data_IF_596877605177
#
_entry.id   IF_596877605177
#
_cell.length_a   1.000
_cell.length_b   1.000
_cell.length_c   1.000
_cell.angle_alpha   90.00
_cell.angle_beta   90.00
_cell.angle_gamma   90.00
#
_symmetry.space_group_name_H-M   'P 1'
#
loop_
_entity.id
_entity.type
_entity.pdbx_description
1 polymer ?
#
# COMPACT_ATOMS: atom_id res chain seq x y z
N UNK A 1 -38.80 2.97 31.15
CA UNK A 1 -38.59 3.78 29.87
C UNK A 1 -37.83 5.06 29.74
N UNK A 2 -37.25 5.65 31.25
CA UNK A 2 -35.78 6.18 31.44
C UNK A 2 -34.35 5.70 30.95
N UNK A 3 -34.26 4.47 31.68
CA UNK A 3 -33.08 4.17 31.20
C UNK A 3 -32.86 3.82 29.82
N UNK A 4 -33.65 3.10 29.02
CA UNK A 4 -33.21 3.41 27.69
C UNK A 4 -33.33 4.35 26.91
N UNK A 5 -33.72 6.10 27.30
CA UNK A 5 -33.64 6.85 26.67
C UNK A 5 -32.13 7.37 27.06
N UNK A 6 -31.65 7.51 27.87
CA UNK A 6 -29.80 7.65 28.37
C UNK A 6 -28.95 6.31 27.36
N UNK A 7 -29.13 5.48 27.43
CA UNK A 7 -28.81 4.37 26.62
C UNK A 7 -28.21 4.72 25.19
N UNK A 8 -29.51 5.52 24.59
CA UNK A 8 -29.90 5.74 23.09
C UNK A 8 -28.56 6.92 22.68
N UNK A 9 -28.79 8.25 23.71
CA UNK A 9 -28.53 9.18 24.16
C UNK A 9 -26.58 8.80 24.04
N UNK A 10 -26.26 8.30 25.19
CA UNK A 10 -24.80 7.94 25.17
C UNK A 10 -24.56 7.45 23.46
N UNK A 11 -25.10 6.08 23.45
CA UNK A 11 -24.56 5.64 22.08
C UNK A 11 -24.44 6.83 20.53
N UNK A 12 -25.51 8.04 20.33
CA UNK A 12 -25.22 8.90 19.43
C UNK A 12 -23.88 9.71 19.93
N UNK A 13 -24.35 10.10 21.31
CA UNK A 13 -22.98 10.97 21.59
C UNK A 13 -21.73 10.19 21.26
N UNK A 14 -21.22 9.48 21.70
CA UNK A 14 -20.02 8.05 21.03
C UNK A 14 -20.05 8.22 19.62
N UNK A 15 -20.97 8.21 18.72
CA UNK A 15 -20.71 8.21 17.17
C UNK A 15 -20.76 9.56 16.82
N UNK A 16 -21.01 10.48 17.81
CA UNK A 16 -20.85 11.86 17.16
C UNK A 16 -19.16 12.25 17.69
N UNK A 17 -18.63 12.01 18.89
CA UNK A 17 -17.61 11.88 19.16
C UNK A 17 -16.76 11.25 18.48
N UNK A 18 -16.90 9.89 18.18
CA UNK A 18 -16.35 9.37 17.34
C UNK A 18 -16.07 9.81 15.80
N UNK A 19 -16.96 10.54 15.16
CA UNK A 19 -17.12 11.05 13.45
C UNK A 19 -16.08 12.55 13.90
N UNK A 20 -16.63 12.87 15.26
CA UNK A 20 -15.50 14.02 15.34
C UNK A 20 -14.29 14.20 15.53
N UNK A 21 -13.58 13.13 16.39
CA UNK A 21 -12.25 12.16 15.99
C UNK A 21 -11.59 12.45 14.71
N UNK A 22 -12.35 11.46 14.08
CA UNK A 22 -11.71 10.59 12.75
C UNK A 22 -11.99 12.23 11.47
N UNK A 23 -12.67 13.40 12.47
CA UNK A 23 -12.67 14.56 11.61
C UNK A 23 -11.67 15.43 11.97
N UNK A 24 -11.12 15.44 13.09
CA UNK A 24 -10.05 16.38 13.79
C UNK A 24 -9.16 16.03 13.46
N UNK A 25 -8.55 14.51 13.37
CA UNK A 25 -7.34 14.23 12.85
C UNK A 25 -7.13 14.27 11.41
N UNK A 26 -8.48 14.09 10.65
CA UNK A 26 -8.24 14.46 9.11
C UNK A 26 -7.88 15.67 8.96
N UNK A 27 -8.12 17.17 10.05
CA UNK A 27 -7.83 18.64 9.82
C UNK A 27 -6.93 19.17 10.79
N UNK A 28 -6.36 18.41 11.40
CA UNK A 28 -4.98 18.28 11.83
C UNK A 28 -3.78 17.71 11.16
N UNK A 29 -4.01 16.66 10.23
CA UNK A 29 -3.24 16.52 8.85
C UNK A 29 -3.05 17.19 7.61
N UNK A 30 -4.65 17.87 7.84
CA UNK A 30 -4.74 18.71 6.72
C UNK A 30 -4.60 20.42 6.88
N UNK A 31 -4.39 20.53 8.37
CA UNK A 31 -4.03 22.09 8.32
C UNK A 31 -2.42 22.12 8.59
N UNK A 32 -1.56 21.51 8.45
CA UNK A 32 -0.36 21.90 8.38
C UNK A 32 -0.14 22.15 7.04
N UNK A 33 0.32 23.70 7.53
CA UNK A 33 0.08 24.34 5.99
C UNK A 33 1.40 23.84 4.81
N UNK A 34 1.06 23.65 3.65
CA UNK A 34 1.58 22.61 3.07
C UNK A 34 2.28 23.55 2.01
N UNK A 35 3.35 24.00 2.18
CA UNK A 35 4.30 24.98 1.01
C UNK A 35 4.16 24.17 -0.39
N UNK A 36 3.20 24.90 -1.35
CA UNK A 36 3.61 24.47 -2.47
C UNK A 36 5.15 24.88 -2.83
N UNK A 37 6.05 23.81 -3.74
CA UNK A 37 6.92 23.98 -4.46
C UNK A 37 6.14 24.40 -5.54
N UNK A 38 6.53 25.44 -6.53
CA UNK A 38 5.81 25.55 -8.13
C UNK A 38 5.84 24.34 -8.49
N UNK A 39 5.14 23.91 -9.01
CA UNK A 39 4.67 22.54 -9.65
C UNK A 39 6.05 22.81 -10.81
N UNK A 40 6.90 21.85 -10.88
CA UNK A 40 7.97 21.78 -12.11
C UNK A 40 6.79 21.38 -13.27
N UNK A 41 6.64 22.45 -14.28
CA UNK A 41 5.95 21.70 -15.33
C UNK A 41 6.42 20.11 -16.02
N UNK A 42 6.05 19.14 -15.32
CA UNK A 42 6.49 18.23 -15.80
C UNK A 42 5.45 17.75 -16.98
N UNK A 43 5.31 17.65 -18.22
CA UNK A 43 4.33 17.26 -18.78
C UNK A 43 4.37 15.90 -18.76
N UNK A 44 2.94 15.33 -18.18
CA UNK A 44 2.62 13.85 -18.09
C UNK A 44 2.83 13.37 -19.24
N UNK A 45 3.82 12.12 -19.20
CA UNK A 45 3.45 12.06 -20.36
C UNK A 45 1.95 11.11 -20.36
N UNK A 46 1.24 11.51 -21.67
CA UNK A 46 -0.23 10.78 -21.76
C UNK A 46 0.08 9.19 -21.72
N UNK A 47 -0.50 8.51 -20.46
CA UNK A 47 -0.06 7.24 -20.53
C UNK A 47 -1.03 6.80 -21.55
N UNK A 48 -0.62 6.07 -22.72
CA UNK A 48 -1.41 5.62 -23.59
C UNK A 48 -1.52 3.98 -22.92
N UNK A 49 -2.80 4.16 -22.56
CA UNK A 49 -3.70 3.38 -21.99
C UNK A 49 -3.79 2.03 -22.84
N UNK A 50 -2.67 0.88 -22.23
CA UNK A 50 -3.34 -0.71 -23.85
C UNK A 50 -4.56 -0.14 -23.96
N UNK A 51 -4.96 -0.90 -25.09
CA UNK A 51 -6.10 -1.03 -25.26
C UNK A 51 -6.44 -2.77 -24.90
N UNK A 52 -7.45 -3.02 -23.82
CA UNK A 52 -7.93 -4.40 -23.84
C UNK A 52 -7.62 -5.46 -24.63
N UNK A 53 -6.56 -6.15 -24.25
CA UNK A 53 -5.89 -7.06 -25.35
C UNK A 53 -7.36 -8.66 -25.05
N UNK A 54 -8.34 -8.48 -26.67
CA UNK A 54 -9.11 -9.35 -26.12
C UNK A 54 -8.56 -11.12 -26.63
N UNK A 55 -7.69 -11.41 -25.17
CA UNK A 55 -7.22 -12.85 -25.44
C UNK A 55 -8.05 -14.05 -24.60
N UNK A 56 -8.67 -14.52 -24.73
CA UNK A 56 -9.29 -15.55 -23.96
C UNK A 56 -8.61 -16.51 -23.44
N UNK A 57 -7.45 -16.52 -22.84
CA UNK A 57 -6.76 -16.95 -21.94
C UNK A 57 -6.20 -16.15 -20.86
N UNK A 58 -7.47 -15.71 -19.85
CA UNK A 58 -7.46 -15.99 -18.69
C UNK A 58 -6.27 -16.50 -17.70
N UNK A 59 -4.92 -15.26 -17.30
CA UNK A 59 -4.18 -15.33 -16.81
C UNK A 59 -4.06 -15.49 -14.92
N UNK A 60 -3.50 -16.52 -13.98
CA UNK A 60 -4.01 -16.62 -13.00
C UNK A 60 -2.94 -16.27 -12.71
N UNK A 61 -2.84 -15.47 -11.33
CA UNK A 61 -1.78 -14.89 -10.44
C UNK A 61 -1.58 -15.80 -9.53
N UNK A 62 -0.33 -16.74 -8.99
CA UNK A 62 -0.26 -17.70 -8.55
C UNK A 62 0.01 -16.92 -6.48
N UNK A 63 -0.05 -17.66 -5.53
CA UNK A 63 0.90 -17.24 -4.80
C UNK A 63 2.44 -17.31 -4.83
N UNK A 64 2.97 -16.38 -4.38
CA UNK A 64 4.52 -16.70 -4.21
C UNK A 64 4.99 -17.84 -3.83
N UNK A 65 4.15 -18.58 -3.05
CA UNK A 65 4.46 -19.93 -2.52
C UNK A 65 4.59 -21.06 -3.61
N UNK A 66 3.75 -20.88 -4.48
CA UNK A 66 3.57 -21.73 -6.06
C UNK A 66 4.53 -21.29 -6.98
N UNK A 67 5.01 -20.68 -7.06
CA UNK A 67 5.79 -19.57 -8.17
C UNK A 67 7.46 -20.76 -8.29
N UNK A 68 7.27 -21.19 -9.31
CA UNK A 68 8.46 -22.24 -10.10
C UNK A 68 9.85 -21.08 -9.82
N UNK A 69 11.04 -21.56 -9.73
CA UNK A 69 11.71 -20.69 -10.32
C UNK A 69 12.04 -20.06 -11.37
N UNK A 70 11.41 -20.42 -12.33
CA UNK A 70 11.52 -20.13 -13.72
C UNK A 70 10.82 -18.28 -13.68
N UNK A 71 9.51 -19.09 -13.26
CA UNK A 71 8.53 -17.74 -13.14
C UNK A 71 9.03 -16.62 -12.23
N UNK A 72 9.55 -17.22 -11.03
CA UNK A 72 10.83 -16.54 -9.83
C UNK A 72 11.59 -15.41 -10.97
N UNK A 73 12.19 -15.57 -11.72
CA UNK A 73 13.34 -15.02 -12.74
C UNK A 73 12.77 -14.31 -14.02
N UNK A 74 11.68 -14.87 -14.12
CA UNK A 74 10.44 -14.21 -15.04
C UNK A 74 10.28 -12.66 -14.89
N UNK A 75 9.43 -13.30 -13.77
CA UNK A 75 9.02 -11.78 -12.87
C UNK A 75 9.97 -10.82 -12.60
N UNK A 76 10.99 -11.01 -12.01
CA UNK A 76 12.46 -10.40 -11.57
C UNK A 76 12.99 -9.52 -12.84
N UNK A 77 13.00 -10.29 -13.81
CA UNK A 77 13.21 -9.67 -15.38
C UNK A 77 12.81 -8.60 -16.00
N UNK A 78 11.52 -9.11 -15.68
CA UNK A 78 10.51 -8.01 -16.26
C UNK A 78 10.87 -6.88 -15.37
N UNK A 79 10.45 -6.80 -14.10
CA UNK A 79 10.74 -5.73 -13.10
C UNK A 79 11.77 -4.92 -13.91
N UNK A 80 13.00 -5.40 -13.74
CA UNK A 80 14.06 -4.80 -13.84
C UNK A 80 14.56 -4.32 -15.21
N UNK A 81 13.50 -4.82 -16.40
CA UNK A 81 13.64 -4.33 -17.61
C UNK A 81 12.70 -3.15 -18.01
N UNK A 82 11.87 -2.75 -17.10
CA UNK A 82 11.36 -1.64 -16.72
C UNK A 82 11.66 -0.52 -16.12
N UNK A 83 12.75 -1.25 -15.28
CA UNK A 83 13.76 -0.14 -14.33
C UNK A 83 14.31 0.64 -15.40
N UNK A 84 15.06 -0.24 -16.50
CA UNK A 84 16.03 0.17 -17.10
C UNK A 84 14.86 0.53 -18.74
N UNK A 85 14.22 0.78 -18.84
CA UNK A 85 13.61 1.42 -19.94
C UNK A 85 12.67 2.66 -19.98
N UNK A 86 13.87 3.44 -20.58
CA UNK A 86 13.54 5.09 -20.41
C UNK A 86 12.31 5.26 -22.01
N UNK A 87 11.20 6.20 -21.94
CA UNK A 87 10.49 6.53 -23.11
C UNK A 87 11.17 7.54 -23.25
N UNK A 88 11.15 7.88 -24.90
CA UNK A 88 11.60 8.87 -25.88
C UNK A 88 11.65 9.97 -25.01
N UNK A 89 12.80 10.74 -24.97
CA UNK A 89 12.88 11.93 -24.08
C UNK A 89 12.71 12.31 -22.41
N UNK A 90 12.32 10.82 -21.60
CA UNK A 90 11.83 10.90 -20.66
C UNK A 90 13.58 10.87 -19.82
N UNK A 91 13.45 11.36 -18.80
CA UNK A 91 14.69 10.69 -18.00
C UNK A 91 14.30 9.91 -16.81
N UNK A 92 12.95 9.36 -16.89
CA UNK A 92 12.29 8.94 -15.77
C UNK A 92 12.23 7.34 -16.47
N UNK A 93 12.58 6.27 -15.97
CA UNK A 93 11.94 4.86 -16.45
C UNK A 93 10.87 4.27 -16.27
N UNK A 94 10.04 3.51 -17.05
CA UNK A 94 8.86 3.54 -16.91
C UNK A 94 8.41 2.67 -15.84
N UNK A 95 9.50 2.13 -14.71
CA UNK A 95 9.13 1.87 -13.49
C UNK A 95 8.92 2.80 -12.49
N UNK A 96 9.89 3.91 -12.71
CA UNK A 96 9.53 5.02 -12.15
C UNK A 96 8.48 6.26 -12.47
N UNK A 97 8.27 5.78 -13.86
CA UNK A 97 6.62 6.51 -14.11
C UNK A 97 5.55 5.70 -13.03
N UNK A 98 5.29 4.37 -12.91
CA UNK A 98 4.42 3.97 -12.00
C UNK A 98 4.78 4.58 -10.28
N UNK A 99 5.73 4.76 -10.18
CA UNK A 99 5.92 5.36 -8.68
C UNK A 99 5.61 7.13 -8.76
N UNK A 100 5.97 7.25 -9.81
CA UNK A 100 5.72 8.97 -9.94
C UNK A 100 3.79 8.74 -9.92
N UNK A 101 3.38 8.03 -10.65
CA UNK A 101 1.82 7.89 -10.58
C UNK A 101 1.34 7.93 -9.45
N UNK A 102 2.07 6.84 -8.29
CA UNK A 102 1.35 6.64 -6.96
C UNK A 102 1.64 7.93 -6.27
N UNK A 103 2.75 8.25 -5.59
CA UNK A 103 2.95 9.58 -5.57
C UNK A 103 2.23 10.93 -5.66
N UNK A 104 1.96 11.38 -7.09
CA UNK A 104 1.02 12.38 -6.86
C UNK A 104 -0.30 11.77 -6.76
N UNK A 105 -1.13 10.56 -6.50
CA UNK A 105 -1.65 10.88 -5.72
C UNK A 105 -2.32 11.11 -4.75
N UNK A 106 -0.79 11.15 -4.02
CA UNK A 106 -0.83 12.36 -2.81
C UNK A 106 -0.88 13.39 -2.67
N UNK A 107 -0.73 14.29 -3.95
CA UNK A 107 -0.76 15.60 -3.74
C UNK A 107 -1.97 16.07 -4.49
N UNK A 108 -3.10 15.45 -4.41
CA UNK A 108 -4.33 15.33 -5.58
C UNK A 108 -4.88 16.15 -4.02
N UNK A 109 -5.06 17.09 -3.64
CA UNK A 109 -6.25 18.10 -3.20
C UNK A 109 -7.36 18.68 -4.06
N UNK A 110 -8.15 17.97 -4.37
CA UNK A 110 -9.11 18.45 -5.37
C UNK A 110 -9.71 20.12 -4.39
N UNK A 111 -9.62 20.93 -5.08
CA UNK A 111 -10.01 22.44 -5.21
C UNK A 111 -11.27 21.75 -4.24
N UNK A 112 -12.24 22.49 -3.19
CA UNK A 112 -13.61 22.20 -2.71
C UNK A 112 -14.23 22.57 -3.75
N UNK A 113 -15.25 21.69 -3.71
CA UNK A 113 -15.61 21.44 -5.17
C UNK A 113 -17.19 22.60 -4.95
N UNK A 114 -18.09 22.58 -5.68
CA UNK A 114 -18.94 23.56 -5.49
C UNK A 114 -20.03 23.22 -4.42
N UNK A 115 -20.05 21.97 -3.70
CA UNK A 115 -20.41 21.34 -2.43
C UNK A 115 -19.84 21.41 -1.13
N UNK A 116 -18.39 22.28 -1.47
CA UNK A 116 -17.41 22.36 0.17
C UNK A 116 -16.63 21.43 0.85
N UNK A 117 -16.97 19.65 0.01
CA UNK A 117 -16.54 19.17 0.70
C UNK A 117 -14.86 18.61 -0.16
N UNK A 118 -14.10 18.64 0.83
CA UNK A 118 -12.98 18.15 0.53
C UNK A 118 -12.79 16.61 0.20
N UNK A 119 -12.18 16.44 -1.21
CA UNK A 119 -11.65 15.76 -2.15
C UNK A 119 -10.47 14.92 -1.66
N UNK A 120 -10.70 13.63 -0.94
CA UNK A 120 -9.09 12.79 -0.73
C UNK A 120 -8.79 12.93 -1.94
N UNK A 121 -7.41 11.83 -1.10
CA UNK A 121 -6.07 10.99 -2.22
C UNK A 121 -7.31 10.12 -2.65
N UNK A 122 -7.27 10.02 -4.15
CA UNK A 122 -7.98 9.29 -4.81
C UNK A 122 -7.19 7.29 -4.38
N UNK A 123 -6.81 7.06 -3.82
CA UNK A 123 -5.81 5.73 -4.38
C UNK A 123 -5.98 5.67 -2.75
N UNK A 124 -6.04 6.47 -1.38
CA UNK A 124 -5.82 5.91 0.00
C UNK A 124 -7.09 6.85 0.91
N UNK A 125 -7.26 6.20 1.78
CA UNK A 125 -8.31 6.50 2.77
C UNK A 125 -9.46 6.87 2.15
N UNK A 126 -9.63 6.74 1.18
CA UNK A 126 -11.27 6.62 0.33
C UNK A 126 -11.72 5.34 -0.30
N UNK A 127 -13.49 5.26 -0.42
CA UNK A 127 -13.68 4.32 -0.75
C UNK A 127 -12.91 3.85 -2.54
N UNK A 128 -12.59 4.89 -2.97
CA UNK A 128 -11.56 4.17 -4.78
C UNK A 128 -10.33 3.70 -4.23
N UNK A 129 -10.08 3.30 -2.78
CA UNK A 129 -8.54 2.60 -2.55
C UNK A 129 -8.40 1.60 -3.62
N UNK A 130 -9.79 0.00 -3.31
CA UNK A 130 -9.53 -1.07 -4.34
C UNK A 130 -9.74 -1.06 -5.91
N UNK A 131 -11.09 0.03 -6.02
CA UNK A 131 -10.61 -0.32 -7.53
C UNK A 131 -9.50 0.60 -8.25
N UNK A 132 -9.42 1.34 -7.55
CA UNK A 132 -7.73 2.41 -8.28
C UNK A 132 -7.16 1.80 -7.95
N UNK A 133 -6.25 0.51 -6.61
CA UNK A 133 -5.23 -0.22 -7.22
C UNK A 133 -5.38 -1.32 -8.12
N UNK A 134 -6.66 -2.03 -8.21
CA UNK A 134 -6.75 -3.07 -8.72
C UNK A 134 -6.56 -2.47 -10.22
N UNK A 135 -7.05 -1.31 -11.02
CA UNK A 135 -6.17 -0.64 -11.97
C UNK A 135 -4.88 -0.61 -12.15
N UNK A 136 -4.38 0.05 -11.40
CA UNK A 136 -2.84 0.55 -11.26
C UNK A 136 -1.92 -1.00 -11.29
N UNK A 137 -2.65 -1.82 -10.45
CA UNK A 137 -1.74 -3.27 -10.14
C UNK A 137 -2.06 -4.22 -11.83
N UNK A 138 -3.37 -4.01 -12.98
CA UNK A 138 -3.29 -3.99 -14.12
C UNK A 138 -2.66 -3.69 -14.80
N UNK A 139 -2.14 -2.31 -14.79
CA UNK A 139 -1.89 -1.60 -15.72
C UNK A 139 -0.42 -1.83 -15.68
N UNK A 140 0.47 -2.17 -14.08
CA UNK A 140 1.91 -2.28 -14.11
C UNK A 140 1.95 -3.64 -14.80
N UNK A 141 0.84 -5.03 -14.37
CA UNK A 141 0.77 -6.56 -15.28
C UNK A 141 0.97 -6.31 -16.69
N UNK A 142 0.36 -5.02 -17.25
CA UNK A 142 0.07 -5.26 -18.08
C UNK A 142 1.67 -5.16 -19.21
N UNK A 143 2.45 -3.96 -18.66
CA UNK A 143 3.44 -3.44 -18.73
C UNK A 143 4.86 -4.94 -18.83
N UNK A 144 4.41 -5.33 -17.75
CA UNK A 144 5.42 -6.38 -17.76
C UNK A 144 5.26 -7.25 -18.81
N UNK A 145 4.45 -7.56 -18.96
CA UNK A 145 3.26 -8.74 -20.04
C UNK A 145 3.80 -8.16 -21.57
N UNK A 146 4.40 -6.66 -21.79
CA UNK A 146 4.64 -6.32 -22.90
C UNK A 146 6.32 -6.56 -23.28
N UNK A 147 6.66 -7.09 -22.25
CA UNK A 147 8.99 -7.73 -21.98
C UNK A 147 8.38 -9.27 -22.18
N UNK A 148 7.43 -10.01 -21.27
CA UNK A 148 7.09 -11.36 -21.24
C UNK A 148 5.77 -11.62 -20.83
N UNK A 149 4.97 -12.09 -22.13
CA UNK A 149 3.28 -12.50 -21.98
C UNK A 149 2.92 -13.78 -21.05
N UNK A 150 4.29 -14.06 -20.53
CA UNK A 150 3.97 -15.11 -19.91
C UNK A 150 3.65 -14.78 -18.23
N UNK A 151 4.38 -13.50 -17.94
CA UNK A 151 4.59 -12.91 -16.34
C UNK A 151 3.11 -12.17 -16.02
N UNK A 152 2.64 -12.71 -14.89
CA UNK A 152 1.91 -12.47 -14.25
C UNK A 152 2.59 -11.87 -12.82
N UNK A 153 1.65 -10.96 -12.21
CA UNK A 153 2.64 -10.46 -10.83
C UNK A 153 1.45 -11.41 -9.80
N UNK A 154 2.62 -12.38 -8.93
CA UNK A 154 2.26 -12.92 -8.19
C UNK A 154 1.97 -12.34 -6.70
N UNK A 155 0.66 -12.82 -6.03
CA UNK A 155 0.56 -12.67 -4.77
C UNK A 155 1.11 -12.84 -3.33
N UNK A 156 1.14 -12.18 -2.66
CA UNK A 156 1.98 -12.42 -1.11
C UNK A 156 0.37 -13.23 -0.61
N UNK A 157 0.19 -14.07 0.04
CA UNK A 157 -0.44 -14.23 1.14
C UNK A 157 0.06 -13.82 2.44
N UNK A 158 -0.66 -12.94 2.90
CA UNK A 158 0.04 -12.84 4.41
C UNK A 158 -0.13 -13.16 5.72
N UNK A 159 -1.04 -14.54 5.14
CA UNK A 159 -1.35 -15.81 6.16
C UNK A 159 -0.49 -16.69 6.26
N UNK A 160 0.21 -17.27 4.64
CA UNK A 160 1.07 -18.19 5.12
C UNK A 160 2.65 -18.33 5.47
N UNK A 161 2.84 -18.49 6.63
CA UNK A 161 4.10 -18.52 7.34
C UNK A 161 5.22 -18.24 6.61
N UNK A 162 5.05 -18.85 4.98
CA UNK A 162 6.04 -19.43 4.06
C UNK A 162 6.40 -18.44 3.34
N UNK A 163 4.99 -17.83 3.00
CA UNK A 163 5.30 -16.57 2.01
C UNK A 163 6.62 -15.78 2.51
N UNK A 164 6.70 -15.02 3.43
CA UNK A 164 7.99 -14.07 3.83
C UNK A 164 9.43 -14.51 3.04
N UNK A 165 9.59 -15.74 4.04
CA UNK A 165 10.64 -16.67 3.55
C UNK A 165 11.02 -16.69 1.90
N UNK A 166 10.24 -17.28 1.37
CA UNK A 166 10.04 -16.94 -0.12
C UNK A 166 10.72 -15.82 -1.16
N UNK A 167 9.72 -14.33 -0.36
CA UNK A 167 9.48 -13.37 -1.09
C UNK A 167 11.40 -12.93 -0.75
N UNK A 168 11.86 -13.05 0.48
CA UNK A 168 13.34 -12.62 0.99
C UNK A 168 14.35 -13.58 0.04
N UNK A 169 14.15 -14.26 -0.49
CA UNK A 169 15.18 -14.98 -1.33
C UNK A 169 16.04 -13.92 -2.08
N UNK A 170 17.29 -14.12 -2.02
CA UNK A 170 18.28 -13.58 -2.88
C UNK A 170 18.10 -13.55 -4.39
N UNK A 171 17.65 -14.81 -4.81
CA UNK A 171 17.21 -15.19 -6.46
C UNK A 171 15.64 -14.50 -6.79
N UNK A 172 14.65 -13.95 -5.75
CA UNK A 172 13.89 -13.55 -5.84
C UNK A 172 13.65 -11.83 -5.76
N UNK A 173 13.38 -11.58 -4.32
CA UNK A 173 12.79 -10.11 -4.34
C UNK A 173 13.68 -9.13 -3.55
N UNK A 174 14.81 -10.12 -3.29
CA UNK A 174 15.79 -10.07 -2.10
C UNK A 174 15.83 -10.25 -0.39
N UNK A 175 17.09 -9.68 0.17
CA UNK A 175 16.55 -10.19 1.52
C UNK A 175 16.27 -8.49 2.35
N UNK A 176 16.15 -8.87 3.49
CA UNK A 176 16.09 -7.71 4.40
C UNK A 176 17.38 -6.83 3.99
N UNK A 177 17.20 -5.68 4.20
CA UNK A 177 18.19 -4.35 4.41
C UNK A 177 19.71 -4.73 5.51
N UNK A 178 20.36 -4.02 5.30
CA UNK A 178 21.69 -4.44 6.33
C UNK A 178 22.28 -3.20 6.94
N UNK A 179 23.31 -2.81 7.41
CA UNK A 179 24.57 -2.16 7.83
C UNK A 179 23.70 -0.81 8.96
N UNK A 180 22.36 -1.41 9.57
CA UNK A 180 21.64 -0.13 10.48
C UNK A 180 21.20 -0.92 11.72
N UNK A 181 21.60 -0.75 12.60
CA UNK A 181 20.86 -1.06 14.12
C UNK A 181 20.08 -0.45 15.23
N UNK A 182 19.19 -0.42 15.38
CA UNK A 182 18.26 0.33 15.98
C UNK A 182 17.63 -0.28 16.98
N UNK A 183 18.22 -0.04 18.24
CA UNK A 183 17.01 -0.22 19.99
C UNK A 183 16.41 0.97 19.74
N UNK A 184 14.75 0.23 19.82
CA UNK A 184 13.20 0.56 20.17
C UNK A 184 13.39 0.98 21.65
N UNK A 185 13.23 1.52 22.28
CA UNK A 185 12.77 1.41 23.53
C UNK A 185 11.37 1.05 23.76
N UNK A 186 11.64 -0.56 24.94
CA UNK A 186 10.12 -1.16 25.35
C UNK A 186 10.14 -2.34 24.08
N UNK A 187 10.47 -2.19 22.75
CA UNK A 187 10.38 -2.76 21.69
C UNK A 187 11.41 -4.21 21.27
N UNK A 188 13.13 -3.28 21.58
CA UNK A 188 13.85 -4.63 20.95
C UNK A 188 14.82 -3.85 20.11
N UNK A 189 16.02 -4.36 19.98
CA UNK A 189 16.50 -4.35 18.88
C UNK A 189 16.14 -4.93 17.57
N UNK A 190 16.18 -4.01 16.64
CA UNK A 190 15.98 -4.35 14.82
C UNK A 190 17.34 -3.85 14.11
N UNK A 191 17.73 -4.78 13.01
CA UNK A 191 18.46 -4.62 11.87
C UNK A 191 18.04 -4.55 10.57
N UNK A 192 18.05 -3.37 9.55
CA UNK A 192 17.88 -3.17 8.42
C UNK A 192 18.72 -2.22 8.16
N UNK A 193 18.31 -1.34 7.05
CA UNK A 193 19.43 -0.66 5.75
C UNK A 193 19.06 -0.88 4.40
N UNK A 194 19.82 -0.55 3.74
CA UNK A 194 20.62 -0.85 2.52
C UNK A 194 20.13 -2.47 2.63
N UNK A 195 19.05 -2.95 0.97
CA UNK A 195 19.70 -3.91 0.42
C UNK A 195 20.34 -4.26 -0.28
N UNK A 196 22.04 -5.20 -0.17
CA UNK A 196 22.98 -5.17 -0.69
C UNK A 196 23.01 -6.24 -1.28
N UNK A 197 22.37 -7.23 -1.55
CA UNK A 197 22.60 -9.23 -1.67
C UNK A 197 21.23 -9.25 -2.35
N UNK A 198 21.32 -10.06 -3.38
CA UNK A 198 20.27 -10.51 -4.32
C UNK A 198 20.51 -9.50 -5.40
N UNK A 199 19.26 -9.63 -6.00
CA UNK A 199 18.33 -9.42 -7.37
C UNK A 199 18.16 -7.31 -7.33
N UNK A 200 18.05 -7.54 -6.05
CA UNK A 200 17.46 -5.82 -5.97
C UNK A 200 18.75 -4.99 -5.31
N UNK A 201 19.87 -5.90 -5.21
CA UNK A 201 21.31 -4.99 -3.90
C UNK A 201 21.52 -3.30 -5.06
N UNK A 202 21.15 -3.73 -6.40
CA UNK A 202 21.61 -2.45 -7.70
C UNK A 202 19.99 -1.69 -7.63
N UNK A 203 19.46 -1.67 -6.91
CA UNK A 203 18.32 -1.40 -7.47
C UNK A 203 17.97 0.49 -6.91
N UNK A 204 17.99 1.30 -7.94
CA UNK A 204 18.32 2.65 -7.53
C UNK A 204 16.88 3.33 -7.87
N UNK A 205 16.76 4.19 -6.66
CA UNK A 205 15.21 4.76 -6.33
C UNK A 205 16.26 6.09 -6.62
N UNK A 206 14.74 7.19 -7.93
CA UNK A 206 15.21 8.83 -8.27
C UNK A 206 14.99 9.31 -6.99
N UNK A 207 15.73 10.13 -6.30
CA UNK A 207 15.65 10.80 -5.04
C UNK A 207 14.55 12.03 -5.11
N UNK A 208 14.12 12.43 -6.63
CA UNK A 208 12.98 13.58 -6.86
C UNK A 208 12.02 13.25 -6.78
N UNK A 209 11.85 11.88 -6.59
CA UNK A 209 10.43 10.79 -6.28
C UNK A 209 10.50 10.25 -4.93
N UNK A 210 11.27 9.88 -4.63
CA UNK A 210 11.47 9.19 -3.56
C UNK A 210 11.75 10.34 -2.32
N UNK A 211 10.79 10.94 -2.38
CA UNK A 211 10.69 12.40 -0.78
C UNK A 211 10.39 12.38 -0.07
N UNK A 212 10.32 13.06 0.93
CA UNK A 212 9.58 12.98 2.03
C UNK A 212 9.02 14.75 1.96
N UNK A 213 7.92 15.08 1.69
CA UNK A 213 7.39 15.94 1.57
C UNK A 213 7.19 16.56 3.02
N UNK A 214 6.91 16.28 3.87
CA UNK A 214 6.23 16.69 5.57
C UNK A 214 8.23 17.41 6.07
N UNK A 215 8.89 16.50 5.29
CA UNK A 215 10.36 16.93 6.07
C UNK A 215 11.40 17.71 4.73
N UNK A 216 11.01 17.82 3.63
CA UNK A 216 11.51 18.34 2.43
C UNK A 216 12.85 17.92 1.91
N UNK A 217 12.85 16.90 2.18
CA UNK A 217 14.02 16.04 2.39
C UNK A 217 14.16 14.78 0.86
N UNK A 218 14.81 14.38 -0.09
CA UNK A 218 15.18 12.92 -0.45
C UNK A 218 15.06 11.92 0.88
N UNK A 219 15.09 10.47 0.45
CA UNK A 219 15.00 9.73 1.41
C UNK A 219 15.75 8.76 0.68
N UNK A 220 16.55 9.09 0.19
CA UNK A 220 17.83 8.21 -0.64
C UNK A 220 17.57 7.62 -1.70
N UNK A 221 18.46 7.02 -2.55
CA UNK A 221 18.44 6.70 -3.73
C UNK A 221 18.98 4.82 -4.00
N UNK A 222 18.45 3.80 -2.26
CA UNK A 222 18.62 3.01 -2.84
C UNK A 222 17.65 2.20 -2.10
N UNK A 223 17.55 1.42 -1.98
CA UNK A 223 16.26 0.30 -1.33
C UNK A 223 16.31 -0.01 -0.24
N UNK A 224 15.64 0.28 1.16
CA UNK A 224 16.05 0.09 2.08
C UNK A 224 15.22 -0.61 2.90
N UNK A 225 15.45 -1.51 4.24
CA UNK A 225 14.06 -2.17 4.26
C UNK A 225 14.58 -2.80 5.94
N UNK A 226 13.44 -2.30 6.82
CA UNK A 226 13.29 -3.69 7.88
C UNK A 226 12.42 -4.16 8.36
N UNK A 227 12.44 -5.74 7.80
CA UNK A 227 11.37 -6.34 7.75
C UNK A 227 11.17 -7.08 9.40
N UNK A 228 10.26 -6.71 9.99
CA UNK A 228 9.90 -7.54 11.11
C UNK A 228 9.66 -6.86 12.12
N UNK A 229 10.36 -5.40 12.05
CA UNK A 229 9.43 -4.38 13.24
C UNK A 229 7.99 -4.25 13.77
N UNK A 230 7.68 -4.20 15.20
CA UNK A 230 6.27 -3.86 15.21
C UNK A 230 6.19 -2.61 14.84
N UNK A 231 4.11 -2.51 14.90
CA UNK A 231 3.63 -2.90 15.49
C UNK A 231 3.34 -4.14 14.62
N UNK A 232 3.54 -4.56 13.71
CA UNK A 232 2.89 -5.56 13.23
C UNK A 232 3.53 -6.89 13.51
N UNK A 233 3.18 -8.19 13.39
CA UNK A 233 3.45 -9.29 13.62
C UNK A 233 3.25 -10.18 12.10
N UNK A 234 4.48 -10.67 11.58
CA UNK A 234 4.48 -11.44 10.66
C UNK A 234 4.04 -13.17 11.30
N UNK A 235 2.73 -14.17 10.45
CA UNK A 235 1.95 -13.98 9.97
C UNK A 235 1.05 -13.01 10.32
N UNK A 236 0.14 -12.78 9.20
CA UNK A 236 -1.08 -12.44 9.73
C UNK A 236 -2.11 -13.09 10.57
N UNK A 237 -2.71 -12.99 11.30
CA UNK A 237 -3.78 -13.75 11.42
C UNK A 237 -4.81 -14.02 10.63
N UNK A 238 -4.85 -15.56 10.47
CA UNK A 238 -6.15 -15.89 9.75
C UNK A 238 -7.25 -15.56 10.02
N UNK A 239 -7.73 -16.02 11.36
CA UNK A 239 -8.76 -15.41 11.67
C UNK A 239 -9.32 -13.18 11.44
N UNK A 240 -8.26 -12.61 10.99
CA UNK A 240 -8.56 -11.61 10.49
C UNK A 240 -9.04 -11.18 9.34
N UNK A 241 -8.61 -11.76 7.94
CA UNK A 241 -9.10 -12.20 7.00
C UNK A 241 -10.65 -12.68 6.94
N UNK A 242 -10.73 -14.35 7.96
CA UNK A 242 -12.23 -14.49 7.86
C UNK A 242 -13.08 -13.55 8.86
N UNK A 243 -12.57 -12.80 9.58
CA UNK A 243 -13.60 -11.22 10.18
C UNK A 243 -13.60 -10.61 8.75
N UNK A 244 -12.77 -9.79 8.41
CA UNK A 244 -13.15 -9.47 6.81
C UNK A 244 -14.07 -9.83 6.01
N UNK A 245 -14.33 -10.69 5.40
CA UNK A 245 -15.64 -11.34 4.92
C UNK A 245 -16.56 -11.39 5.36
N UNK A 246 -16.76 -11.34 6.77
CA UNK A 246 -18.04 -11.49 7.20
C UNK A 246 -18.97 -9.51 7.06
N UNK A 247 -18.05 -8.58 6.99
CA UNK A 247 -18.76 -7.13 6.15
C UNK A 247 -19.11 -7.50 4.92
N UNK A 248 -20.41 -7.15 4.50
CA UNK A 248 -21.48 -6.76 3.57
C UNK A 248 -21.30 -5.83 2.80
N UNK A 249 -21.12 -4.77 3.28
CA UNK A 249 -20.79 -2.95 3.24
C UNK A 249 -19.92 -2.84 2.84
N UNK A 250 -19.19 -2.61 1.38
CA UNK A 250 -18.20 -2.22 0.51
C UNK A 250 -17.31 -1.03 1.21
N UNK A 251 -17.64 0.15 2.03
CA UNK A 251 -17.14 0.91 2.88
C UNK A 251 -16.18 0.58 4.24
N UNK A 252 -17.04 -0.48 4.55
CA UNK A 252 -16.37 -0.89 5.76
C UNK A 252 -15.32 -2.08 5.77
N UNK A 253 -15.52 -2.61 4.42
CA UNK A 253 -14.73 -3.34 3.76
C UNK A 253 -13.29 -3.16 3.05
N UNK A 254 -13.69 -2.06 2.56
CA UNK A 254 -12.40 -0.98 2.12
C UNK A 254 -11.61 -0.55 3.12
N UNK A 255 -12.52 0.20 4.27
CA UNK A 255 -11.25 0.85 5.28
C UNK A 255 -10.92 -0.42 6.34
N UNK A 256 -10.95 -1.94 6.05
CA UNK A 256 -10.72 -2.64 7.09
C UNK A 256 -9.76 -3.34 6.16
N UNK A 257 -9.83 -3.56 4.67
CA UNK A 257 -8.53 -4.07 4.04
C UNK A 257 -7.56 -3.27 3.88
N UNK A 258 -8.03 -1.82 3.87
CA UNK A 258 -6.73 -1.18 4.08
C UNK A 258 -5.58 -0.61 5.25
N UNK A 259 -6.49 -0.88 6.19
CA UNK A 259 -5.71 -1.29 7.34
C UNK A 259 -5.54 -0.17 8.62
N UNK A 260 -6.31 1.14 8.01
CA UNK A 260 -6.23 2.11 8.87
C UNK A 260 -7.04 2.21 10.28
N UNK A 261 -8.30 1.01 10.16
CA UNK A 261 -9.16 0.73 11.42
C UNK A 261 -8.80 -0.99 11.28
N UNK A 262 -9.04 -1.13 12.52
CA UNK A 262 -9.17 -2.64 13.54
C UNK A 262 -10.32 -2.57 14.10
N UNK A 263 -10.42 -4.23 14.47
CA UNK A 263 -11.89 -4.51 15.65
C UNK A 263 -11.24 -4.44 17.32
N UNK A 264 -11.72 -3.64 18.04
CA UNK A 264 -10.89 -4.17 19.12
C UNK A 264 -11.53 -5.53 20.07
N UNK A 265 -11.72 -6.10 20.90
CA UNK A 265 -11.80 -7.06 21.66
C UNK A 265 -13.33 -6.82 21.88
N UNK A 266 -14.40 -5.85 21.83
CA UNK A 266 -16.10 -5.72 21.75
C UNK A 266 -16.55 -5.26 20.53
N UNK A 267 -15.63 -5.72 19.37
CA UNK A 267 -15.95 -6.03 18.16
C UNK A 267 -16.41 -3.98 17.58
N UNK A 268 -15.95 -3.35 18.08
CA UNK A 268 -15.79 -1.71 18.30
C UNK A 268 -14.67 -1.68 17.51
N UNK A 269 -14.91 -0.45 15.88
CA UNK A 269 -13.65 0.14 15.07
C UNK A 269 -13.14 1.05 15.71
N UNK A 270 -11.62 0.87 15.65
CA UNK A 270 -10.62 1.33 16.40
C UNK A 270 -9.68 1.86 15.20
N UNK A 271 -8.72 3.44 15.45
CA UNK A 271 -7.78 3.28 14.53
C UNK A 271 -6.56 2.21 14.94
N UNK A 272 -6.14 2.07 13.91
CA UNK A 272 -5.21 0.70 14.49
C UNK A 272 -4.28 0.27 12.95
N UNK A 273 -3.01 -0.56 12.94
CA UNK A 273 -2.54 -0.84 11.89
C UNK A 273 -3.16 -2.64 11.56
N UNK A 274 -3.79 -3.08 10.01
CA UNK A 274 -3.84 -4.18 10.59
C UNK A 274 -3.92 -4.28 8.57
N UNK A 275 -3.74 -6.01 8.10
CA UNK A 275 -3.95 -6.37 6.53
C UNK A 275 -3.03 -5.55 6.14
N UNK A 276 -3.37 -4.86 4.55
CA UNK A 276 -2.40 -4.33 3.99
C UNK A 276 -1.34 -3.37 4.63
N UNK A 277 -1.84 -2.04 5.91
CA UNK A 277 -1.06 -1.51 6.18
C UNK A 277 0.30 -2.29 6.74
N UNK A 278 -0.12 -3.80 7.51
CA UNK A 278 0.72 -3.97 8.57
C UNK A 278 2.01 -4.76 7.29
N UNK A 279 1.42 -5.08 5.89
CA UNK A 279 2.03 -6.12 5.09
C UNK A 279 3.12 -4.56 4.81
N UNK A 280 2.65 -3.60 4.27
CA UNK A 280 3.74 -2.35 3.86
C UNK A 280 4.70 -2.35 5.71
N UNK A 281 4.14 -2.25 6.86
CA UNK A 281 4.63 -1.70 7.91
C UNK A 281 6.04 -3.42 8.39
N UNK A 282 5.26 -4.43 8.10
CA UNK A 282 6.50 -5.58 7.91
C UNK A 282 7.62 -5.54 7.16
N UNK A 283 7.62 -4.88 6.17
CA UNK A 283 8.49 -4.82 4.96
C UNK A 283 9.13 -3.98 5.24
N UNK A 284 8.72 -2.37 5.58
CA UNK A 284 9.24 -0.93 5.94
C UNK A 284 10.06 -0.73 7.00
N UNK A 285 9.31 -1.49 8.35
CA UNK A 285 9.15 -0.87 9.81
C UNK A 285 8.93 0.16 9.49
N UNK A 286 8.44 0.51 10.94
CA UNK A 286 7.79 1.58 11.16
C UNK A 286 8.13 2.38 12.38
N UNK A 287 8.53 3.25 12.65
CA UNK A 287 8.25 4.03 14.43
C UNK A 287 6.93 4.61 14.47
N UNK A 288 6.02 4.04 15.42
CA UNK A 288 4.79 4.72 15.94
C UNK A 288 5.05 5.26 17.26
N UNK A 289 4.12 6.41 16.97
CA UNK A 289 4.10 7.21 18.10
C UNK A 289 3.15 6.19 19.39
N UNK A 290 3.35 6.13 20.39
CA UNK A 290 2.99 5.43 21.61
C UNK A 290 2.10 5.49 22.04
N UNK A 291 1.72 6.97 22.35
CA UNK A 291 0.47 7.81 22.59
C UNK A 291 -0.46 7.99 21.22
N UNK A 292 0.05 7.91 20.09
CA UNK A 292 -1.12 7.87 18.77
C UNK A 292 -0.79 6.78 17.84
N UNK A 293 -1.28 5.52 17.77
CA UNK A 293 -1.05 4.69 16.88
C UNK A 293 -0.86 4.84 15.59
N UNK A 294 -1.62 5.61 15.32
CA UNK A 294 -1.92 6.40 13.80
C UNK A 294 -0.88 7.07 13.49
N UNK A 295 -0.05 7.76 14.43
CA UNK A 295 1.28 8.58 13.68
C UNK A 295 2.61 7.75 13.73
N UNK A 296 2.57 8.12 12.56
CA UNK A 296 3.89 7.40 12.31
C UNK A 296 5.24 8.64 12.41
N UNK A 297 6.16 8.30 12.97
CA UNK A 297 7.01 9.70 13.84
C UNK A 297 8.75 8.96 13.23
N UNK A 298 8.79 8.66 12.20
CA UNK A 298 10.08 8.46 11.22
C UNK A 298 9.24 7.43 10.44
N UNK A 299 10.09 7.74 9.05
CA UNK A 299 9.69 6.60 8.25
C UNK A 299 11.41 5.94 8.07
N UNK A 300 11.47 4.57 7.76
CA UNK A 300 12.78 3.84 8.00
C UNK A 300 13.14 3.39 6.31
N UNK A 301 12.01 2.13 6.15
CA UNK A 301 12.47 1.83 4.78
C UNK A 301 11.66 2.21 3.80
N UNK A 302 12.01 1.91 2.72
CA UNK A 302 11.22 2.24 1.29
C UNK A 302 9.78 1.91 1.15
N UNK A 303 9.26 0.59 1.75
CA UNK A 303 8.12 0.19 1.93
C UNK A 303 6.92 1.24 2.65
N UNK A 304 7.63 1.81 3.91
CA UNK A 304 7.37 2.57 4.90
C UNK A 304 7.20 4.31 4.34
N UNK A 305 7.48 4.54 3.50
CA UNK A 305 7.20 5.74 2.56
C UNK A 305 6.23 5.51 1.69
N UNK A 306 4.79 5.73 2.17
CA UNK A 306 3.73 5.57 1.28
C UNK A 306 3.34 6.15 0.25
N UNK A 307 3.79 7.49 -0.28
CA UNK A 307 3.89 7.92 -1.15
C UNK A 307 4.49 6.84 -2.24
N UNK A 308 5.74 6.91 -2.12
CA UNK A 308 7.05 6.41 -3.12
C UNK A 308 6.90 4.60 -2.52
N UNK A 309 6.45 4.20 -1.82
CA UNK A 309 6.23 2.47 -1.39
C UNK A 309 6.40 1.25 -2.74
N UNK A 310 6.21 1.69 -4.17
CA UNK A 310 5.88 1.18 -5.04
C UNK A 310 7.42 0.87 -5.62
N UNK A 311 8.46 1.48 -4.98
CA UNK A 311 9.72 1.64 -5.39
C UNK A 311 10.17 0.02 -4.39
N UNK A 312 9.78 -0.08 -3.40
CA UNK A 312 9.97 -1.90 -3.04
C UNK A 312 9.43 -2.45 -4.10
N UNK A 313 9.75 -3.53 -4.73
CA UNK A 313 9.19 -4.03 -5.59
C UNK A 313 7.96 -5.51 -4.94
N UNK A 314 8.21 -5.51 -3.60
CA UNK A 314 7.27 -5.97 -2.44
C UNK A 314 5.65 -5.64 -2.75
N UNK A 315 5.66 -4.03 -3.22
CA UNK A 315 4.81 -3.56 -2.90
C UNK A 315 3.58 -4.13 -3.44
N UNK A 316 3.41 -4.58 -5.29
CA UNK A 316 2.75 -5.40 -6.11
C UNK A 316 2.18 -6.36 -5.83
N UNK A 317 2.98 -7.24 -5.45
CA UNK A 317 2.77 -8.38 -4.26
C UNK A 317 1.58 -8.13 -3.12
N UNK A 318 1.58 -7.15 -2.43
CA UNK A 318 1.25 -6.58 -1.48
C UNK A 318 -0.59 -6.30 -2.71
N UNK A 319 -0.56 -5.40 -2.91
CA UNK A 319 -1.34 -5.14 -3.57
C UNK A 319 -2.50 -6.50 -5.05
N UNK A 320 -1.53 -7.30 -5.20
CA UNK A 320 -1.98 -8.50 -5.85
C UNK A 320 -2.61 -9.66 -4.63
N UNK A 321 -2.42 -9.19 -3.23
CA UNK A 321 -3.07 -9.83 -2.33
C UNK A 321 -4.45 -9.04 -1.88
N UNK A 322 -4.71 -7.53 -2.21
CA UNK A 322 -5.63 -6.97 -1.76
C UNK A 322 -6.54 -7.43 -2.65
N UNK A 323 -6.12 -7.04 -3.97
CA UNK A 323 -7.20 -7.26 -5.52
C UNK A 323 -7.99 -8.76 -5.11
N UNK A 324 -6.97 -9.93 -4.79
CA UNK A 324 -7.58 -11.52 -4.75
C UNK A 324 -9.13 -11.50 -3.80
N UNK A 325 -8.10 -10.81 -2.17
CA UNK A 325 -8.96 -10.92 -1.36
C UNK A 325 -10.24 -10.02 -1.69
N UNK A 326 -10.45 -9.05 -2.69
CA UNK A 326 -10.98 -8.24 -3.16
C UNK A 326 -12.23 -8.81 -4.06
N UNK A 327 -11.33 -9.95 -4.95
CA UNK A 327 -12.37 -10.77 -5.80
C UNK A 327 -13.07 -11.60 -5.36
N UNK A 328 -12.59 -12.65 -4.15
CA UNK A 328 -12.80 -13.27 -3.31
C UNK A 328 -14.39 -12.53 -2.23
N UNK A 329 -14.38 -11.59 -2.09
CA UNK A 329 -15.04 -11.32 -1.58
C UNK A 329 -16.48 -10.78 -2.50
N UNK A 330 -15.91 -10.10 -3.85
CA UNK A 330 -16.59 -9.95 -4.95
C UNK A 330 -17.60 -11.13 -5.28
N UNK A 331 -16.80 -12.79 -5.38
CA UNK A 331 -17.26 -14.09 -5.49
C UNK A 331 -18.39 -14.18 -4.68
N UNK A 332 -18.28 -13.55 -3.44
CA UNK A 332 -19.53 -14.22 -2.09
C UNK A 332 -20.91 -13.30 -2.49
N UNK A 333 -21.42 -12.81 -3.83
CA UNK A 333 -22.05 -12.13 -4.08
C UNK A 333 -22.04 -10.79 -3.83
N UNK A 334 -20.75 -10.13 -3.70
CA UNK A 334 -20.65 -8.62 -3.23
C UNK A 334 -20.41 -7.62 -4.69
N UNK A 335 -21.42 -7.93 -5.63
CA UNK A 335 -21.91 -7.27 -7.10
C UNK A 335 -22.38 -6.44 -7.29
N UNK A 336 -22.01 -5.33 -8.26
CA UNK A 336 -23.21 -4.62 -8.52
C UNK A 336 -23.11 -3.17 -7.84
N UNK A 337 -23.83 -1.81 -8.54
CA UNK A 337 -23.28 -0.74 -8.12
C UNK A 337 -23.20 -0.76 -6.58
N UNK A 338 -23.78 -0.92 -5.57
CA UNK A 338 -24.20 -0.96 -4.31
C UNK A 338 -22.89 -1.23 -3.43
N UNK A 339 -22.15 -2.04 -4.44
CA UNK A 339 -20.73 -2.90 -3.41
C UNK A 339 -19.37 -2.14 -4.50
N UNK A 340 -19.70 -0.80 -4.77
CA UNK A 340 -18.60 0.23 -5.67
C UNK A 340 -18.66 1.30 -5.10
N UNK A 341 -17.58 2.26 -4.74
CA UNK A 341 -17.94 3.62 -4.74
C UNK A 341 -19.23 3.88 -5.37
N UNK A 342 -19.60 5.10 -4.92
CA UNK A 342 -21.01 6.19 -5.17
C UNK A 342 -20.01 7.80 -5.48
#
# INVERSE_FOLDING_TARGET
MLLKKASLIKFTLIAIITAALIFIVYRITSNSGYYHPPSPTIEVPQLVYPQPVSNNNLKIRKSVTQLTPAEKQAFVKAVKQLKNTFPPDSKISLYDQFVLQHVMTMGFRRKLGATGKAEGNPAHAQPAFLPWHRQFLYQFEQALQKIDPNVTVPYWDWTDPKSLDVILQEDFLGPNGQGTTMNIPGVGKFTGGVVSNGNFADWKLNENIHFDPIRMKSLGTKLVRFVGMPPCNFPIQKTLIEQLFKFHNYEIFNALIEGALTLNNQNQYIPGWTLHACAHSIIGGSIIDKDNPMRQTSILGTMDSIPSSPYDPIFWLIHANVDRLWAEWQDQGHTGEKFYPS
#
